data_IF_846322252049
#
_entry.id   IF_846322252049
#
_cell.length_a   1.000
_cell.length_b   1.000
_cell.length_c   1.000
_cell.angle_alpha   90.00
_cell.angle_beta   90.00
_cell.angle_gamma   90.00
#
_symmetry.space_group_name_H-M   'P 1'
#
loop_
_entity.id
_entity.type
_entity.pdbx_description
1 polymer ?
#
# COMPACT_ATOMS: atom_id res chain seq x y z
N UNK A 1 -38.59 12.90 64.53
CA UNK A 1 -36.98 13.42 64.50
C UNK A 1 -36.11 11.76 64.15
N UNK A 2 -35.97 11.77 62.62
CA UNK A 2 -35.11 11.27 61.87
C UNK A 2 -35.09 11.08 60.91
N UNK A 3 -35.46 11.73 59.87
CA UNK A 3 -34.81 12.09 58.58
C UNK A 3 -33.89 12.93 57.99
N UNK A 4 -33.45 14.12 59.46
CA UNK A 4 -32.16 14.50 59.33
C UNK A 4 -31.10 13.82 58.77
N UNK A 5 -30.83 12.74 59.73
CA UNK A 5 -29.67 11.73 60.15
C UNK A 5 -29.89 10.78 59.00
N UNK A 6 -30.97 9.95 58.78
CA UNK A 6 -31.31 9.42 57.28
C UNK A 6 -30.63 10.27 56.29
N UNK A 7 -31.25 11.12 55.81
CA UNK A 7 -30.72 12.25 54.97
C UNK A 7 -29.55 12.56 55.09
N UNK A 8 -28.57 12.97 55.90
CA UNK A 8 -27.06 12.98 56.13
C UNK A 8 -26.67 11.92 56.03
N UNK A 9 -26.53 10.51 56.18
CA UNK A 9 -26.17 9.36 55.90
C UNK A 9 -26.49 8.85 54.33
N UNK A 10 -27.22 9.50 53.38
CA UNK A 10 -27.65 9.43 51.96
C UNK A 10 -26.68 9.97 51.46
N UNK A 11 -26.51 11.41 52.07
CA UNK A 11 -25.47 12.47 51.24
C UNK A 11 -24.35 11.95 51.16
N UNK A 12 -23.68 11.43 52.40
CA UNK A 12 -22.21 11.28 52.93
C UNK A 12 -22.02 9.59 51.74
N UNK A 13 -22.95 8.42 51.63
CA UNK A 13 -22.97 7.70 50.96
C UNK A 13 -23.26 8.24 49.03
N UNK A 14 -24.03 9.31 49.19
CA UNK A 14 -23.90 9.73 47.77
C UNK A 14 -22.45 10.35 47.41
N UNK A 15 -22.01 11.07 48.02
CA UNK A 15 -20.30 11.65 47.63
C UNK A 15 -19.36 10.33 47.85
N UNK A 16 -19.78 9.55 48.64
CA UNK A 16 -18.08 8.62 48.59
C UNK A 16 -18.53 7.47 46.99
N UNK A 17 -20.04 7.41 46.87
CA UNK A 17 -20.48 6.97 45.61
C UNK A 17 -19.75 7.91 44.31
N UNK A 18 -19.56 9.24 44.60
CA UNK A 18 -19.59 9.97 43.31
C UNK A 18 -17.82 10.10 43.08
N UNK A 19 -16.91 9.96 44.05
CA UNK A 19 -15.56 10.16 44.19
C UNK A 19 -15.46 8.48 43.77
N UNK A 20 -16.05 7.68 44.30
CA UNK A 20 -15.36 5.85 43.56
C UNK A 20 -15.57 6.51 42.30
N UNK A 21 -16.62 6.82 41.46
CA UNK A 21 -17.32 6.82 40.15
C UNK A 21 -16.11 7.78 39.60
N UNK A 22 -15.63 9.01 40.12
CA UNK A 22 -14.77 9.82 39.16
C UNK A 22 -13.29 8.95 39.13
N UNK A 23 -12.42 8.30 40.15
CA UNK A 23 -11.82 7.95 40.56
C UNK A 23 -11.51 5.92 39.40
N UNK A 24 -12.68 5.73 39.13
CA UNK A 24 -12.42 4.61 38.19
C UNK A 24 -12.96 5.08 36.78
N UNK A 25 -13.44 6.52 36.45
CA UNK A 25 -13.08 6.89 35.22
C UNK A 25 -12.42 7.45 34.76
N UNK A 26 -11.11 8.36 35.76
CA UNK A 26 -10.07 8.47 35.78
C UNK A 26 -8.88 7.20 35.41
N UNK A 27 -9.25 6.46 36.24
CA UNK A 27 -8.06 5.25 36.15
C UNK A 27 -8.57 4.37 34.82
N UNK A 28 -9.95 4.39 34.45
CA UNK A 28 -10.34 3.85 32.94
C UNK A 28 -9.68 5.03 31.78
N UNK A 29 -9.62 6.17 31.89
CA UNK A 29 -8.81 7.35 31.05
C UNK A 29 -7.61 6.81 30.86
N UNK A 30 -6.85 6.46 32.09
CA UNK A 30 -5.24 6.56 32.11
C UNK A 30 -4.70 5.16 31.42
N UNK A 31 -5.69 3.73 31.68
CA UNK A 31 -5.27 2.23 31.30
C UNK A 31 -5.62 2.58 29.72
N UNK A 32 -6.76 3.28 29.24
CA UNK A 32 -6.79 3.42 28.03
C UNK A 32 -5.82 4.33 26.75
N UNK A 33 -5.53 5.37 27.62
CA UNK A 33 -4.26 6.00 27.09
C UNK A 33 -3.22 5.20 26.89
N UNK A 34 -2.10 4.75 28.51
CA UNK A 34 -1.80 3.69 28.06
C UNK A 34 -1.80 2.84 26.97
N UNK A 35 -2.92 2.40 26.73
CA UNK A 35 -2.78 1.17 25.96
C UNK A 35 -3.02 1.49 24.49
N UNK A 36 -3.27 2.25 24.06
CA UNK A 36 -3.00 3.26 22.87
C UNK A 36 -2.00 4.12 22.67
N UNK A 37 -1.30 4.38 23.46
CA UNK A 37 0.45 4.70 23.96
C UNK A 37 1.54 3.53 23.56
N UNK A 38 1.35 2.53 24.00
CA UNK A 38 1.91 1.24 24.31
C UNK A 38 1.57 0.17 22.68
N UNK A 39 0.71 0.54 22.06
CA UNK A 39 0.41 -0.58 21.05
C UNK A 39 0.24 0.54 19.99
N UNK A 40 0.50 2.02 19.80
CA UNK A 40 1.11 2.53 18.96
C UNK A 40 1.98 2.18 17.61
N UNK A 41 2.00 1.92 16.59
CA UNK A 41 2.72 1.76 15.67
C UNK A 41 2.73 2.66 14.46
N UNK A 42 3.65 2.79 13.71
CA UNK A 42 3.37 3.41 12.29
C UNK A 42 4.09 2.82 11.30
N UNK A 43 3.70 2.63 9.98
CA UNK A 43 4.56 2.26 9.34
C UNK A 43 4.48 2.45 7.96
N UNK A 44 5.14 2.10 6.87
CA UNK A 44 5.09 2.52 5.04
C UNK A 44 5.01 1.07 4.35
N UNK A 45 4.20 0.59 3.85
CA UNK A 45 4.27 -0.60 3.20
C UNK A 45 3.93 0.00 1.86
N UNK A 46 4.76 -0.63 0.69
CA UNK A 46 4.92 -0.58 -0.76
C UNK A 46 4.84 -1.76 -1.68
N UNK A 47 4.16 -1.41 -2.50
CA UNK A 47 3.53 -2.76 -3.63
C UNK A 47 3.67 -2.53 -5.13
N UNK A 48 4.42 -3.53 -6.04
CA UNK A 48 4.87 -2.97 -7.11
C UNK A 48 3.97 -3.94 -7.85
N UNK A 49 3.23 -4.17 -8.53
CA UNK A 49 2.99 -5.11 -9.66
C UNK A 49 3.33 -4.94 -11.40
N UNK A 50 3.94 -5.99 -11.88
CA UNK A 50 4.36 -5.36 -13.26
C UNK A 50 3.77 -6.82 -14.46
N UNK A 51 2.92 -6.54 -15.34
CA UNK A 51 3.14 -7.67 -16.33
C UNK A 51 3.47 -7.08 -17.66
N UNK A 52 3.25 -8.12 -18.54
CA UNK A 52 3.38 -7.92 -20.22
C UNK A 52 2.82 -9.07 -20.81
N UNK A 53 2.07 -8.58 -21.96
CA UNK A 53 1.77 -9.59 -22.48
C UNK A 53 2.44 -10.42 -23.73
N UNK A 54 3.76 -10.10 -23.91
CA UNK A 54 4.93 -10.50 -25.13
C UNK A 54 6.14 -9.80 -24.42
N UNK A 55 6.84 -10.24 -24.73
CA UNK A 55 8.51 -10.10 -24.69
C UNK A 55 8.61 -8.60 -24.60
N UNK A 56 9.55 -8.28 -23.66
CA UNK A 56 10.19 -6.88 -23.64
C UNK A 56 11.46 -7.20 -23.73
N UNK A 57 12.50 -6.53 -24.85
CA UNK A 57 13.71 -6.81 -25.00
C UNK A 57 14.41 -5.47 -24.37
N UNK A 58 15.44 -5.39 -24.12
CA UNK A 58 16.52 -4.14 -23.48
C UNK A 58 16.13 -3.40 -23.04
N UNK A 59 15.29 -3.90 -21.77
CA UNK A 59 14.36 -3.42 -20.94
C UNK A 59 14.92 -2.87 -19.82
N UNK A 60 14.75 -1.81 -19.41
CA UNK A 60 14.97 -0.61 -18.69
C UNK A 60 13.91 0.09 -18.15
N UNK A 61 13.02 -0.23 -17.16
CA UNK A 61 11.72 0.56 -16.83
C UNK A 61 12.33 1.35 -15.38
N UNK A 62 12.54 2.86 -15.40
CA UNK A 62 12.79 3.69 -13.90
C UNK A 62 11.33 4.07 -13.43
N UNK A 63 10.97 3.52 -12.14
CA UNK A 63 9.52 3.39 -11.86
C UNK A 63 9.78 4.57 -10.99
N UNK A 64 8.97 5.62 -10.04
CA UNK A 64 8.76 6.13 -9.36
C UNK A 64 8.35 5.65 -7.94
N UNK A 65 9.49 5.49 -7.07
CA UNK A 65 9.02 5.43 -5.62
C UNK A 65 8.98 6.30 -4.73
N UNK A 66 8.37 5.98 -3.43
CA UNK A 66 8.48 6.70 -2.58
C UNK A 66 9.43 7.56 -2.27
N UNK A 67 9.14 8.75 -2.20
CA UNK A 67 10.85 9.48 -1.14
C UNK A 67 10.22 10.71 -0.49
N UNK A 68 10.78 11.56 0.68
CA UNK A 68 10.43 12.85 0.50
C UNK A 68 12.14 13.50 0.64
N UNK A 69 11.62 15.11 0.12
CA UNK A 69 13.33 15.96 0.61
C UNK A 69 13.20 16.16 1.79
N UNK A 70 14.85 15.43 2.28
CA UNK A 70 15.60 15.77 3.51
C UNK A 70 16.13 17.19 3.64
N UNK A 71 15.81 18.39 4.05
CA UNK A 71 16.63 19.41 4.01
C UNK A 71 18.01 19.03 4.42
N UNK A 72 17.87 18.73 5.50
CA UNK A 72 19.52 18.35 6.60
C UNK A 72 20.58 18.00 5.23
N UNK A 73 20.24 17.03 4.68
CA UNK A 73 20.95 16.20 3.95
C UNK A 73 20.95 16.60 2.08
N UNK A 74 20.05 17.85 1.99
CA UNK A 74 19.63 18.19 0.71
C UNK A 74 19.23 17.11 -0.17
N UNK A 75 18.82 16.24 -0.59
CA UNK A 75 18.28 14.81 -1.24
C UNK A 75 17.54 14.39 -1.04
N UNK A 76 16.44 13.90 -2.28
CA UNK A 76 14.99 12.75 -1.28
C UNK A 76 15.92 11.39 -0.90
N UNK A 77 14.95 11.16 -0.16
CA UNK A 77 15.70 9.80 0.86
C UNK A 77 14.58 9.34 1.05
N UNK A 78 14.31 7.89 0.53
CA UNK A 78 13.30 6.68 0.61
C UNK A 78 12.96 5.86 1.73
N UNK A 79 11.68 5.43 2.00
CA UNK A 79 11.80 4.89 3.17
C UNK A 79 11.85 3.04 2.45
N UNK A 80 12.17 2.84 1.51
CA UNK A 80 12.46 1.49 0.40
C UNK A 80 13.11 1.10 1.55
N UNK A 81 13.70 -0.41 2.11
CA UNK A 81 14.52 -1.07 2.14
C UNK A 81 14.59 -2.41 1.15
N UNK A 82 15.29 -2.72 -0.35
CA UNK A 82 15.22 -3.56 -1.09
C UNK A 82 15.24 -4.83 -0.01
N UNK A 83 16.72 -4.56 0.62
CA UNK A 83 17.01 -6.12 1.50
C UNK A 83 15.77 -6.56 2.20
N UNK A 84 15.12 -6.11 2.48
CA UNK A 84 13.45 -6.37 2.81
C UNK A 84 12.46 -7.17 2.12
N UNK A 85 12.54 -6.41 0.62
CA UNK A 85 11.44 -7.00 -0.45
C UNK A 85 11.12 -8.33 -0.46
N UNK A 86 10.43 -8.74 -0.79
CA UNK A 86 9.86 -10.43 -1.27
C UNK A 86 9.26 -9.86 -2.78
N UNK A 87 9.95 -10.68 -3.56
CA UNK A 87 9.48 -11.23 -4.93
C UNK A 87 8.80 -12.51 -5.24
N UNK A 88 7.61 -12.16 -5.98
CA UNK A 88 6.91 -13.32 -6.49
C UNK A 88 7.06 -13.18 -8.11
N UNK A 89 7.24 -14.51 -8.99
CA UNK A 89 7.19 -14.54 -10.08
C UNK A 89 8.33 -13.58 -11.23
N UNK A 90 9.09 -13.34 -10.09
CA UNK A 90 10.57 -12.04 -11.08
C UNK A 90 11.78 -13.40 -11.01
N UNK A 91 11.77 -13.48 -12.44
CA UNK A 91 13.58 -14.55 -12.54
C UNK A 91 14.34 -13.60 -12.29
N UNK A 92 15.19 -14.07 -11.24
CA UNK A 92 16.10 -12.70 -10.31
C UNK A 92 17.79 -13.00 -11.13
N UNK A 93 17.40 -14.10 -11.57
CA UNK A 93 19.13 -14.49 -12.26
C UNK A 93 19.08 -13.58 -13.57
N UNK A 94 18.03 -13.47 -14.28
CA UNK A 94 18.25 -12.25 -15.50
C UNK A 94 17.48 -10.66 -14.70
N UNK A 95 16.79 -10.83 -13.93
CA UNK A 95 15.99 -9.19 -14.02
C UNK A 95 16.60 -8.68 -12.88
N UNK A 96 17.44 -7.83 -13.54
CA UNK A 96 17.85 -6.72 -12.02
C UNK A 96 17.01 -6.10 -11.69
N UNK A 97 16.71 -5.62 -10.05
CA UNK A 97 16.51 -4.71 -9.23
C UNK A 97 16.56 -4.37 -8.44
N UNK A 98 16.65 -2.69 -8.40
CA UNK A 98 17.85 -1.42 -7.49
C UNK A 98 17.15 -0.34 -7.57
N UNK A 99 17.80 0.35 -6.90
CA UNK A 99 17.41 1.59 -6.60
C UNK A 99 18.50 2.45 -7.31
N UNK A 100 18.21 3.58 -8.21
CA UNK A 100 19.21 4.69 -8.95
C UNK A 100 18.48 5.91 -8.28
N UNK A 101 19.34 6.71 -8.65
CA UNK A 101 18.85 7.88 -8.45
C UNK A 101 18.98 8.92 -9.91
N UNK A 102 17.69 9.05 -10.23
CA UNK A 102 17.71 10.15 -11.79
C UNK A 102 17.70 12.02 -11.45
N UNK A 103 18.70 12.31 -11.48
CA UNK A 103 18.63 13.90 -11.28
C UNK A 103 18.36 13.95 -9.24
N UNK A 104 19.07 13.08 -8.89
CA UNK A 104 18.66 13.05 -7.21
C UNK A 104 17.44 12.77 -6.76
N UNK A 105 16.49 12.02 -7.61
CA UNK A 105 15.47 11.90 -7.25
C UNK A 105 15.76 9.79 -7.23
N UNK A 106 15.29 9.37 -6.12
CA UNK A 106 15.46 7.56 -5.39
C UNK A 106 14.25 7.25 -6.96
N UNK A 107 14.39 6.32 -7.62
CA UNK A 107 13.72 5.58 -9.30
C UNK A 107 14.15 4.22 -8.76
N UNK A 108 12.73 3.36 -8.52
CA UNK A 108 13.16 1.86 -8.87
C UNK A 108 13.67 1.36 -10.02
N UNK A 109 14.82 0.90 -10.75
CA UNK A 109 15.16 0.37 -12.19
C UNK A 109 14.92 -1.01 -11.63
N UNK A 110 14.16 -1.34 -12.84
CA UNK A 110 14.08 -2.72 -12.79
C UNK A 110 14.53 -2.88 -14.53
N UNK A 111 15.62 -3.94 -14.94
CA UNK A 111 16.42 -4.12 -16.09
C UNK A 111 16.96 -5.13 -16.18
N UNK A 112 16.48 -5.90 -17.71
CA UNK A 112 17.12 -7.20 -18.26
C UNK A 112 17.11 -6.96 -19.92
N UNK A 113 18.29 -8.32 -20.19
CA UNK A 113 18.13 -8.24 -21.57
C UNK A 113 16.98 -8.19 -21.84
N UNK A 114 16.10 -9.11 -21.45
CA UNK A 114 14.66 -9.52 -21.66
C UNK A 114 13.93 -9.97 -20.66
N UNK A 115 12.73 -9.78 -21.08
CA UNK A 115 11.78 -9.82 -19.64
C UNK A 115 10.28 -10.50 -20.63
N UNK A 116 10.26 -12.00 -19.76
CA UNK A 116 9.46 -12.52 -20.99
C UNK A 116 8.12 -12.89 -20.25
N UNK A 117 6.72 -12.70 -20.51
CA UNK A 117 5.22 -12.83 -20.20
C UNK A 117 5.66 -14.15 -19.08
N UNK A 118 4.39 -14.02 -18.20
CA UNK A 118 4.38 -15.20 -17.06
C UNK A 118 2.82 -15.42 -17.66
N UNK A 119 2.56 -17.13 -17.62
CA UNK A 119 1.64 -17.41 -18.17
C UNK A 119 1.13 -18.28 -16.85
N UNK A 120 -0.31 -18.74 -16.57
CA UNK A 120 -0.65 -19.71 -15.78
C UNK A 120 -1.80 -20.60 -16.42
N UNK A 121 -2.03 -22.04 -16.12
CA UNK A 121 -3.39 -22.39 -16.32
C UNK A 121 -4.52 -21.97 -15.22
N UNK A 122 -5.67 -22.24 -15.39
CA UNK A 122 -7.03 -22.07 -14.99
C UNK A 122 -6.97 -22.87 -14.01
N UNK A 123 -6.45 -22.86 -12.57
CA UNK A 123 -7.27 -23.90 -11.46
C UNK A 123 -8.52 -24.35 -11.48
N UNK A 124 -8.92 -25.42 -11.62
CA UNK A 124 -10.78 -26.18 -11.44
C UNK A 124 -10.59 -26.58 -10.03
N UNK A 125 -11.68 -25.58 -9.64
CA UNK A 125 -12.17 -26.17 -8.43
C UNK A 125 -12.27 -27.80 -8.46
N UNK A 126 -12.42 -28.91 -7.49
CA UNK A 126 -13.00 -30.44 -8.04
C UNK A 126 -13.88 -30.03 -6.29
N UNK A 127 -15.32 -30.29 -6.59
CA UNK A 127 -16.19 -30.67 -5.95
C UNK A 127 -15.68 -31.93 -5.00
N UNK A 128 -16.04 -31.70 -3.52
CA UNK A 128 -15.61 -32.45 -2.57
C UNK A 128 -16.91 -33.09 -2.54
N UNK A 129 -17.10 -34.31 -2.48
CA UNK A 129 -18.37 -35.20 -1.67
C UNK A 129 -18.62 -35.55 -0.41
N UNK A 130 -20.04 -35.01 0.04
CA UNK A 130 -20.23 -35.12 1.68
C UNK A 130 -19.11 -36.32 2.43
N UNK A 131 -18.39 -36.95 2.80
CA UNK A 131 -17.40 -37.88 3.61
C UNK A 131 -16.69 -38.48 2.87
N UNK A 132 -16.24 -37.40 1.68
CA UNK A 132 -14.94 -37.82 0.70
C UNK A 132 -14.06 -37.08 1.67
N UNK A 133 -12.68 -37.79 1.67
CA UNK A 133 -11.10 -37.35 2.18
C UNK A 133 -10.95 -36.07 1.23
N UNK A 134 -10.10 -35.01 1.36
CA UNK A 134 -9.79 -34.10 0.93
C UNK A 134 -8.17 -34.62 0.66
N UNK A 135 -8.16 -35.51 1.32
CA UNK A 135 -6.47 -36.05 1.03
C UNK A 135 -6.15 -37.16 -0.28
N UNK A 136 -7.68 -37.64 -0.78
CA UNK A 136 -7.56 -38.46 -1.97
C UNK A 136 -8.01 -37.32 -3.60
N UNK A 137 -7.83 -35.89 -3.35
CA UNK A 137 -7.79 -35.24 -4.53
C UNK A 137 -6.63 -35.38 -5.41
N UNK A 138 -6.32 -35.09 -6.49
CA UNK A 138 -5.54 -35.01 -7.32
C UNK A 138 -4.90 -33.26 -6.48
N UNK A 139 -4.02 -33.10 -6.68
CA UNK A 139 -3.30 -32.02 -6.18
C UNK A 139 -3.66 -31.23 -7.23
N UNK A 140 -4.15 -29.80 -7.19
CA UNK A 140 -3.84 -28.68 -8.10
C UNK A 140 -2.10 -28.90 -8.55
N UNK A 141 -2.16 -28.90 -10.41
CA UNK A 141 -0.93 -28.62 -10.67
C UNK A 141 -1.35 -27.28 -11.50
N UNK A 142 -0.22 -25.97 -10.74
CA UNK A 142 -0.04 -25.52 -11.62
C UNK A 142 1.39 -25.71 -13.23
N UNK A 143 0.60 -25.19 -14.04
CA UNK A 143 1.81 -25.21 -15.02
C UNK A 143 2.15 -23.62 -15.70
N UNK A 144 3.16 -23.26 -16.27
CA UNK A 144 3.78 -22.15 -16.58
C UNK A 144 4.17 -22.26 -17.73
N UNK A 145 4.28 -20.70 -18.00
CA UNK A 145 4.68 -20.73 -20.03
C UNK A 145 4.70 -19.18 -20.26
N UNK A 146 5.79 -19.18 -20.94
CA UNK A 146 6.07 -17.84 -21.73
C UNK A 146 5.20 -17.17 -23.02
N UNK A 147 4.01 -17.95 -22.86
CA UNK A 147 3.05 -17.56 -24.03
C UNK A 147 1.89 -17.92 -23.29
N UNK A 148 0.82 -17.12 -23.99
CA UNK A 148 -0.43 -17.53 -24.08
C UNK A 148 -1.04 -18.71 -25.23
N UNK A 149 -1.30 -19.77 -24.28
CA UNK A 149 -2.32 -20.83 -24.87
C UNK A 149 -3.91 -21.18 -24.23
N UNK A 150 -4.32 -22.07 -24.75
CA UNK A 150 -5.45 -22.21 -24.06
C UNK A 150 -5.17 -23.08 -23.23
N UNK A 151 -4.48 -23.42 -22.18
CA UNK A 151 -3.67 -24.70 -21.29
C UNK A 151 -3.46 -23.65 -20.39
N UNK A 152 -2.53 -22.28 -20.93
CA UNK A 152 -2.07 -21.18 -20.15
C UNK A 152 -2.84 -19.87 -20.14
N UNK A 153 -3.96 -19.68 -20.26
CA UNK A 153 -4.81 -18.69 -20.51
C UNK A 153 -4.31 -17.14 -19.52
N UNK A 154 -3.73 -17.14 -18.56
CA UNK A 154 -4.01 -16.68 -17.53
C UNK A 154 -2.47 -15.89 -17.19
N UNK A 155 -2.79 -14.66 -17.46
CA UNK A 155 -1.52 -13.60 -17.08
C UNK A 155 -1.25 -13.34 -15.39
N UNK A 156 -0.02 -13.69 -15.58
CA UNK A 156 0.72 -13.32 -14.18
C UNK A 156 1.34 -12.10 -13.67
N UNK A 157 1.53 -11.42 -12.39
CA UNK A 157 2.31 -10.11 -12.68
C UNK A 157 3.17 -10.47 -11.66
N UNK A 158 4.68 -10.19 -11.91
CA UNK A 158 5.71 -10.18 -11.48
C UNK A 158 5.35 -9.16 -10.16
N UNK A 159 5.44 -9.74 -8.61
CA UNK A 159 5.77 -8.62 -7.86
C UNK A 159 6.48 -7.89 -6.57
N UNK A 160 6.68 -7.14 -6.38
CA UNK A 160 7.03 -6.76 -5.43
C UNK A 160 6.88 -5.91 -4.06
N UNK A 161 7.04 -6.53 -3.32
CA UNK A 161 5.99 -6.37 -2.00
C UNK A 161 7.47 -5.71 -0.85
N UNK A 162 8.29 -4.25 -0.44
CA UNK A 162 8.64 -3.71 0.68
C UNK A 162 7.93 -3.81 1.82
N UNK A 163 7.54 -4.66 2.76
CA UNK A 163 6.74 -4.65 4.34
C UNK A 163 6.75 -3.94 4.81
N UNK A 164 6.18 -2.92 5.37
CA UNK A 164 6.07 -2.15 6.93
C UNK A 164 7.15 -1.67 7.17
N UNK A 165 8.17 -0.61 6.86
CA UNK A 165 9.10 -0.31 7.59
C UNK A 165 8.06 0.76 8.84
N UNK A 166 8.57 1.10 9.62
CA UNK A 166 8.08 1.98 10.61
C UNK A 166 9.06 3.53 10.65
N UNK A 167 9.00 5.02 10.53
CA UNK A 167 8.94 5.64 11.17
C UNK A 167 9.75 5.34 12.65
N UNK A 168 10.36 6.28 12.92
CA UNK A 168 10.33 6.65 14.61
C UNK A 168 9.52 8.18 14.83
N UNK A 169 8.59 8.38 14.15
CA UNK A 169 7.56 9.33 14.81
C UNK A 169 5.95 8.91 13.98
N UNK A 170 5.00 9.69 14.39
CA UNK A 170 3.48 9.91 13.87
C UNK A 170 3.75 10.03 12.56
N UNK A 171 2.88 9.22 11.45
CA UNK A 171 2.83 9.56 9.70
C UNK A 171 1.98 10.98 10.15
N UNK A 172 2.11 11.70 9.71
CA UNK A 172 1.24 12.95 9.14
C UNK A 172 0.09 12.04 7.83
N UNK A 173 -0.92 11.47 8.05
CA UNK A 173 -2.08 11.08 7.34
C UNK A 173 -3.02 11.69 6.26
N UNK A 174 -2.77 13.15 7.36
CA UNK A 174 -4.19 13.81 6.97
C UNK A 174 -3.12 15.37 6.06
N UNK A 175 -2.17 15.58 5.78
CA UNK A 175 -1.52 16.53 5.46
C UNK A 175 -0.10 15.56 4.87
N UNK A 176 0.40 14.93 4.12
CA UNK A 176 1.45 14.20 3.89
C UNK A 176 2.20 14.99 2.90
N UNK A 177 1.57 15.82 1.71
CA UNK A 177 2.34 16.48 0.69
C UNK A 177 3.22 17.13 1.90
N UNK A 178 4.63 17.06 1.29
CA UNK A 178 6.00 17.65 1.76
C UNK A 178 6.75 17.14 3.17
N UNK A 179 5.72 16.85 3.77
CA UNK A 179 6.26 16.28 5.36
C UNK A 179 6.09 14.25 5.04
N UNK A 180 5.70 13.99 4.16
CA UNK A 180 5.67 12.67 4.08
C UNK A 180 6.20 12.21 3.29
N UNK A 181 6.76 10.71 2.53
CA UNK A 181 7.17 10.17 1.51
C UNK A 181 6.14 10.01 0.71
N UNK A 182 6.40 10.27 -1.06
CA UNK A 182 5.21 10.23 -1.89
C UNK A 182 5.75 9.85 -3.03
N UNK A 183 5.31 9.10 -4.41
CA UNK A 183 5.82 8.73 -5.19
C UNK A 183 6.30 9.90 -5.71
N UNK A 184 7.89 10.12 -6.09
CA UNK A 184 8.82 11.36 -6.63
C UNK A 184 9.17 11.30 -7.72
N UNK A 185 9.74 12.01 -8.68
CA UNK A 185 8.43 13.50 -8.20
C UNK A 185 7.11 13.47 -8.68
N UNK A 186 6.38 14.43 -8.19
CA UNK A 186 4.85 14.49 -8.91
C UNK A 186 4.55 16.13 -8.87
N UNK A 187 3.66 15.70 -9.79
CA UNK A 187 2.62 17.10 -10.06
C UNK A 187 1.15 16.83 -9.72
N UNK A 188 0.76 18.27 -8.94
CA UNK A 188 -0.68 17.76 -8.76
C UNK A 188 -1.25 18.46 -9.84
N UNK A 189 -2.62 17.33 -10.47
CA UNK A 189 -3.11 17.39 -11.71
C UNK A 189 -4.39 17.71 -10.95
N UNK A 190 -4.75 17.84 -10.06
CA UNK A 190 -5.90 17.90 -9.53
C UNK A 190 -6.67 17.70 -8.22
N UNK A 191 -7.80 18.06 -7.57
CA UNK A 191 -8.20 17.51 -6.01
C UNK A 191 -9.57 16.78 -6.29
N UNK A 192 -9.43 15.35 -5.48
CA UNK A 192 -10.14 14.73 -5.50
C UNK A 192 -11.44 15.25 -3.86
N UNK A 193 -12.67 15.49 -4.62
CA UNK A 193 -13.22 15.96 -3.46
C UNK A 193 -14.92 15.25 -3.71
N UNK A 194 -14.83 13.92 -4.01
CA UNK A 194 -15.91 13.43 -4.74
C UNK A 194 -16.53 12.19 -3.19
N UNK A 195 -18.22 12.25 -3.60
CA UNK A 195 -19.18 11.43 -2.72
C UNK A 195 -18.69 9.73 -3.08
N UNK A 196 -17.54 9.52 -3.90
CA UNK A 196 -17.06 8.38 -4.07
C UNK A 196 -17.65 8.31 -5.49
N UNK A 197 -16.79 7.07 -5.78
CA UNK A 197 -16.10 6.61 -7.30
C UNK A 197 -14.93 6.21 -8.00
N UNK A 198 -15.23 6.09 -9.20
CA UNK A 198 -13.49 5.58 -10.01
C UNK A 198 -13.08 6.77 -10.28
N UNK A 199 -11.98 7.01 -9.84
CA UNK A 199 -10.71 8.45 -9.93
C UNK A 199 -10.00 7.65 -10.59
N UNK A 200 -9.52 7.60 -12.19
CA UNK A 200 -8.57 7.48 -12.79
C UNK A 200 -8.69 5.95 -12.85
N UNK A 201 -9.17 5.00 -12.49
CA UNK A 201 -9.23 3.70 -12.89
C UNK A 201 -9.66 3.14 -11.86
N UNK A 202 -9.25 3.86 -10.47
CA UNK A 202 -9.28 3.39 -9.12
C UNK A 202 -10.61 3.37 -8.10
N UNK A 203 -10.71 2.74 -7.58
CA UNK A 203 -12.22 3.31 -6.80
C UNK A 203 -11.76 3.56 -5.46
N UNK A 204 -12.35 5.01 -5.38
CA UNK A 204 -12.41 5.88 -3.95
C UNK A 204 -13.97 6.05 -3.29
N UNK A 205 -13.31 6.05 -2.06
CA UNK A 205 -14.67 5.87 -0.88
C UNK A 205 -15.69 7.05 -1.05
N UNK A 206 -17.04 6.97 -0.67
CA UNK A 206 -17.47 8.35 -0.59
C UNK A 206 -16.90 9.05 0.72
N UNK A 207 -16.75 10.29 0.26
CA UNK A 207 -16.09 11.27 1.53
C UNK A 207 -14.17 11.40 1.26
N UNK A 208 -13.67 10.32 1.19
CA UNK A 208 -12.28 10.23 0.55
C UNK A 208 -12.04 11.92 0.33
N UNK A 209 -11.16 12.55 0.65
CA UNK A 209 -10.18 13.86 0.11
C UNK A 209 -8.82 13.39 -0.10
N UNK A 210 -8.43 13.89 -1.23
CA UNK A 210 -7.23 13.81 -2.07
C UNK A 210 -7.01 14.12 -3.14
N UNK A 211 -5.64 13.67 -3.71
CA UNK A 211 -5.20 14.23 -5.28
C UNK A 211 -4.76 13.69 -6.15
N UNK A 212 -5.20 14.26 -7.36
CA UNK A 212 -5.02 13.25 -9.00
C UNK A 212 -3.50 13.92 -9.25
N UNK A 213 -2.30 13.15 -9.03
CA UNK A 213 -0.97 13.34 -9.23
C UNK A 213 -0.61 12.41 -10.66
N UNK A 214 -0.12 13.45 -11.09
CA UNK A 214 1.34 13.15 -12.06
C UNK A 214 2.60 12.62 -11.61
N UNK A 215 3.39 11.53 -12.02
CA UNK A 215 4.51 10.74 -11.88
C UNK A 215 5.25 10.46 -13.22
N UNK A 216 6.55 10.56 -13.11
CA UNK A 216 6.94 10.20 -14.51
C UNK A 216 7.66 9.01 -14.51
N UNK A 217 7.30 8.19 -15.30
CA UNK A 217 7.66 6.66 -15.41
C UNK A 217 9.02 6.96 -16.86
N UNK A 218 10.40 6.37 -16.30
CA UNK A 218 11.17 6.61 -17.59
C UNK A 218 11.63 5.62 -18.29
N UNK A 219 10.92 5.01 -19.15
CA UNK A 219 10.99 3.64 -19.72
C UNK A 219 11.61 3.33 -20.84
N UNK A 220 12.46 2.41 -21.61
CA UNK A 220 13.41 1.91 -22.83
C UNK A 220 13.32 0.32 -22.60
N UNK A 221 12.72 0.19 -23.81
CA UNK A 221 12.66 -1.27 -24.10
C UNK A 221 12.12 -1.12 -25.65
N UNK A 222 12.22 -2.63 -26.48
CA UNK A 222 11.72 -3.03 -27.57
C UNK A 222 10.88 -3.87 -27.19
N UNK A 223 9.71 -4.33 -28.21
CA UNK A 223 8.42 -4.70 -27.83
C UNK A 223 7.79 -4.43 -29.24
N UNK A 224 6.81 -6.01 -29.68
CA UNK A 224 6.12 -5.79 -30.39
C UNK A 224 4.30 -4.47 -30.29
N UNK A 225 4.43 -3.74 -31.56
CA UNK A 225 2.81 -3.20 -31.61
C UNK A 225 2.13 -3.28 -30.41
N UNK A 226 1.11 -4.46 -30.69
CA UNK A 226 -0.01 -5.15 -29.62
C UNK A 226 0.64 -5.65 -27.88
N UNK A 227 2.21 -5.35 -28.02
CA UNK A 227 2.40 -5.58 -26.33
C UNK A 227 2.09 -4.59 -25.57
N UNK A 228 1.47 -4.93 -24.54
CA UNK A 228 1.21 -4.61 -23.61
C UNK A 228 1.87 -4.96 -21.83
N UNK A 229 2.79 -3.57 -21.29
CA UNK A 229 3.38 -3.00 -20.12
C UNK A 229 2.52 -3.13 -19.36
N UNK A 230 1.49 -3.43 -18.14
CA UNK A 230 0.73 -3.37 -17.35
C UNK A 230 1.77 -3.11 -16.17
N UNK A 231 1.91 -1.56 -15.61
CA UNK A 231 2.46 -1.31 -14.10
C UNK A 231 1.81 -1.28 -13.25
N UNK A 232 1.62 -0.99 -12.08
CA UNK A 232 0.63 -1.03 -10.67
C UNK A 232 1.28 -0.90 -9.69
N UNK A 233 1.66 0.65 -9.01
CA UNK A 233 2.12 1.04 -7.98
C UNK A 233 1.45 1.29 -7.12
N UNK A 234 1.48 0.86 -5.49
CA UNK A 234 0.97 1.42 -5.07
C UNK A 234 1.40 1.76 -3.28
N UNK A 235 1.18 2.50 -2.83
CA UNK A 235 1.72 2.90 -1.21
C UNK A 235 1.29 3.40 -0.27
N UNK A 236 0.99 2.94 0.92
CA UNK A 236 0.46 3.42 2.01
C UNK A 236 1.60 3.88 3.48
N UNK A 237 0.90 4.67 3.27
CA UNK A 237 1.64 4.99 5.58
C UNK A 237 0.19 4.78 6.17
N UNK A 238 0.69 4.45 7.12
CA UNK A 238 -0.39 3.92 8.15
C UNK A 238 -0.18 3.97 9.69
N UNK A 239 -0.61 4.61 10.65
CA UNK A 239 -0.51 4.82 11.69
C UNK A 239 -1.84 3.84 12.70
N UNK A 240 -1.70 2.74 13.79
CA UNK A 240 -2.90 2.04 14.44
C UNK A 240 -2.13 1.88 15.73
N UNK A 241 -3.23 1.80 16.44
CA UNK A 241 -3.75 1.54 17.86
C UNK A 241 -4.43 0.88 18.49
N UNK A 242 -4.26 1.02 19.51
CA UNK A 242 -5.55 -0.19 20.53
C UNK A 242 -6.01 1.00 21.47
N UNK A 243 -7.34 1.20 21.30
CA UNK A 243 -8.41 1.92 22.46
C UNK A 243 -9.54 0.87 21.93
N UNK A 244 -10.20 0.36 23.03
CA UNK A 244 -11.54 -0.38 22.98
C UNK A 244 -11.60 -1.49 21.54
N UNK A 245 -10.41 -1.56 20.59
CA UNK A 245 -10.63 -2.33 19.39
C UNK A 245 -9.30 -1.74 18.57
N UNK A 246 -8.87 -2.30 17.61
CA UNK A 246 -7.72 -1.34 16.32
C UNK A 246 -8.30 -0.82 16.05
N UNK A 247 -7.61 0.59 16.13
CA UNK A 247 -8.31 2.33 15.83
C UNK A 247 -6.56 2.17 14.74
N UNK A 248 -7.19 2.76 13.26
CA UNK A 248 -5.89 3.71 12.45
C UNK A 248 -6.20 4.81 11.68
N UNK A 249 -5.00 5.11 11.34
CA UNK A 249 -5.44 6.69 10.29
C UNK A 249 -4.65 5.84 8.84
N UNK A 250 -4.82 6.47 8.20
CA UNK A 250 -4.12 6.47 6.86
C UNK A 250 -3.74 7.35 5.73
N UNK A 251 -3.09 7.11 5.04
CA UNK A 251 -2.62 7.79 3.89
C UNK A 251 -2.23 6.76 2.63
N UNK A 252 -2.76 6.97 1.31
CA UNK A 252 -2.54 6.19 0.15
C UNK A 252 -1.99 6.82 -1.18
N UNK A 253 -0.88 6.21 -1.55
CA UNK A 253 -1.06 6.52 -3.17
C UNK A 253 -0.81 5.53 -4.15
N UNK A 254 -1.18 5.41 -5.42
CA UNK A 254 -1.77 4.81 -6.00
C UNK A 254 -1.55 4.42 -7.50
N UNK A 255 -1.06 4.04 -8.09
CA UNK A 255 -0.87 4.52 -10.17
C UNK A 255 -1.27 3.44 -10.28
N UNK A 256 -1.50 3.28 -11.75
CA UNK A 256 -1.76 2.57 -12.59
C UNK A 256 -1.78 2.53 -14.24
N UNK A 257 -1.01 1.73 -14.99
CA UNK A 257 -0.75 2.36 -16.38
C UNK A 257 -0.93 1.47 -17.20
N UNK A 258 -0.93 1.18 -18.47
CA UNK A 258 -1.30 0.37 -19.45
C UNK A 258 0.12 0.94 -21.01
N UNK A 259 1.83 0.51 -21.15
CA UNK A 259 2.30 1.00 -22.00
C UNK A 259 1.50 0.13 -22.77
N UNK A 260 1.77 0.29 -24.21
CA UNK A 260 1.78 0.11 -25.43
C UNK A 260 2.90 -0.18 -26.59
N UNK A 261 2.94 -1.29 -27.24
CA UNK A 261 4.16 -1.14 -27.86
C UNK A 261 5.80 -0.63 -27.18
N UNK A 262 6.53 -0.86 -27.92
CA UNK A 262 7.96 -0.18 -27.99
C UNK A 262 7.90 1.02 -27.18
N UNK A 263 9.03 1.44 -25.84
CA UNK A 263 9.07 2.76 -25.48
C UNK A 263 10.21 3.08 -25.23
N UNK A 264 10.85 4.33 -25.19
CA UNK A 264 11.82 5.05 -25.28
C UNK A 264 11.87 6.53 -25.33
N UNK A 265 11.75 6.68 -23.45
CA UNK A 265 11.42 8.29 -23.14
C UNK A 265 10.89 8.37 -21.58
N UNK A 266 10.14 9.28 -21.43
CA UNK A 266 9.63 9.83 -19.95
C UNK A 266 8.24 9.99 -20.15
N UNK A 267 7.36 9.04 -19.65
CA UNK A 267 5.93 9.31 -19.72
C UNK A 267 5.30 10.16 -18.33
N UNK A 268 4.31 10.78 -18.45
CA UNK A 268 3.79 11.18 -17.84
C UNK A 268 2.59 10.33 -17.05
N UNK A 269 2.40 9.70 -15.94
CA UNK A 269 1.00 8.91 -15.28
C UNK A 269 0.36 9.17 -14.36
N UNK A 270 -0.70 9.33 -14.22
CA UNK A 270 -1.42 9.57 -13.49
C UNK A 270 -1.94 8.70 -12.24
N UNK A 271 -2.14 9.07 -10.98
CA UNK A 271 -2.23 8.45 -10.09
C UNK A 271 -2.74 8.97 -9.19
N UNK A 272 -3.49 8.31 -7.86
CA UNK A 272 -4.30 8.67 -7.25
C UNK A 272 -4.06 9.04 -5.36
N UNK A 273 -3.71 9.98 -4.80
CA UNK A 273 -3.15 10.25 -3.29
C UNK A 273 -4.28 10.73 -2.91
N UNK A 274 -4.94 9.38 -1.82
CA UNK A 274 -5.88 9.38 -0.87
C UNK A 274 -5.26 9.72 0.84
N UNK A 275 -5.78 10.81 1.29
CA UNK A 275 -5.34 11.22 2.39
C UNK A 275 -7.07 11.15 3.78
N UNK A 276 -6.19 11.21 4.80
CA UNK A 276 -7.08 11.60 6.02
C UNK A 276 -7.77 10.64 6.29
N UNK A 277 -7.79 9.08 5.84
CA UNK A 277 -8.53 8.03 5.90
C UNK A 277 -8.28 7.17 7.20
N UNK A 278 -9.76 6.82 7.80
CA UNK A 278 -9.31 6.41 9.38
C UNK A 278 -10.07 7.13 10.34
N UNK A 279 -9.74 7.04 11.56
CA UNK A 279 -10.07 7.25 12.77
C UNK A 279 -8.94 8.33 13.28
N UNK A 280 -9.48 9.61 14.16
CA UNK A 280 -8.07 10.43 14.41
C UNK A 280 -8.85 11.29 15.75
#
# INVERSE_FOLDING_TARGET
>A
MNKVNVLRKVLIAAGILAVILFVCIALLAAILGQSASESFRSSWSYDLQVSTSGPLDDAVLLIPIPSRYDPETGTNVTPLDLSRASFSHFDRDKISVTIEHVDGVPMLKISADRIDPVYRNRITPIPIAPGQNESELPKPTQIYSNRSSEETPVLVEMELHVPGTGPEHEIDTRTPIGTEPLFMPYQIAGTINESGGRVEGLYVSPGTSGYIVEVPFILSFDADDENVLAVSCGFLGTNQWWVLGWQSNSYSESVRHEFRGACNGTYPVRGVLVTGEGVY
#
